data_IF_712788988489
#
_entry.id   IF_712788988489
#
_cell.length_a   1.000
_cell.length_b   1.000
_cell.length_c   1.000
_cell.angle_alpha   90.00
_cell.angle_beta   90.00
_cell.angle_gamma   90.00
#
_symmetry.space_group_name_H-M   'P 1'
#
loop_
_entity.id
_entity.type
_entity.pdbx_description
1 polymer ?
#
# COMPACT_ATOMS: atom_id res chain seq x y z
N UNK A 1 4.29 25.05 16.54
CA UNK A 1 4.69 24.41 15.44
C UNK A 1 4.22 24.87 14.29
N UNK A 2 4.48 24.81 13.44
CA UNK A 2 3.96 25.15 11.64
C UNK A 2 3.33 24.10 11.53
N UNK A 3 1.93 23.64 11.01
CA UNK A 3 1.51 22.70 10.67
C UNK A 3 1.87 22.34 9.44
N UNK A 4 2.14 20.92 8.66
CA UNK A 4 2.21 20.21 7.67
C UNK A 4 0.96 20.20 7.69
N UNK A 5 0.66 21.05 6.01
CA UNK A 5 -0.49 20.92 5.63
C UNK A 5 -0.48 20.28 3.95
N UNK A 6 -0.74 19.08 3.61
CA UNK A 6 -1.51 18.14 2.49
C UNK A 6 -2.74 18.16 2.31
N UNK A 7 -3.13 18.93 2.31
CA UNK A 7 -4.90 18.82 1.86
C UNK A 7 -5.02 19.49 0.25
N UNK A 8 -5.43 18.24 -0.38
CA UNK A 8 -5.61 18.33 -1.70
C UNK A 8 -4.38 17.74 -2.29
N UNK A 9 -3.29 16.56 -1.59
CA UNK A 9 -2.22 16.05 -1.86
C UNK A 9 -2.75 14.56 -1.88
N UNK A 10 -2.45 13.89 -2.97
CA UNK A 10 -2.84 12.23 -2.98
C UNK A 10 -1.11 11.61 -3.06
N UNK A 11 -1.38 10.64 -2.62
CA UNK A 11 0.06 10.08 -1.80
C UNK A 11 -0.42 8.01 -2.02
N UNK A 12 0.95 7.72 -2.49
CA UNK A 12 0.70 6.24 -2.47
C UNK A 12 1.80 5.74 -1.70
N UNK A 13 1.88 4.95 -0.91
CA UNK A 13 2.17 4.63 0.16
C UNK A 13 2.29 2.61 -0.24
N UNK A 14 3.35 2.68 -0.66
CA UNK A 14 4.15 0.76 -1.18
C UNK A 14 4.75 0.10 -0.01
N UNK A 15 3.97 -0.93 -0.18
CA UNK A 15 4.47 -1.96 1.01
C UNK A 15 3.40 -2.11 2.33
N UNK A 16 2.43 -2.04 2.76
CA UNK A 16 1.27 -2.04 3.37
C UNK A 16 0.74 -2.90 3.67
N UNK A 17 1.14 -3.91 5.21
CA UNK A 17 -0.06 -4.98 4.74
C UNK A 17 -0.45 -5.23 6.08
N UNK A 18 -0.44 -4.00 7.38
CA UNK A 18 -0.65 -4.32 8.46
C UNK A 18 -0.58 -3.24 9.31
N UNK A 19 -1.01 -2.62 9.96
CA UNK A 19 -0.98 -1.73 11.24
C UNK A 19 0.29 -1.16 11.85
N UNK A 20 1.23 -2.12 11.70
CA UNK A 20 2.24 -2.41 12.74
C UNK A 20 4.28 -2.03 11.86
N UNK A 21 3.55 -1.81 10.40
CA UNK A 21 5.11 -1.53 9.83
C UNK A 21 5.67 -0.13 9.80
N UNK A 22 5.92 0.65 9.69
CA UNK A 22 6.82 1.82 8.82
C UNK A 22 5.51 2.28 7.99
N UNK A 23 5.18 1.72 7.20
CA UNK A 23 4.58 1.82 5.78
C UNK A 23 2.94 2.44 6.64
N UNK A 24 2.69 1.83 7.69
CA UNK A 24 1.12 2.04 8.09
C UNK A 24 1.46 3.55 8.96
N UNK A 25 2.36 3.91 9.55
CA UNK A 25 2.94 5.05 10.46
C UNK A 25 2.92 5.66 9.75
N UNK A 26 3.72 5.74 8.33
CA UNK A 26 3.38 6.78 7.19
C UNK A 26 2.09 7.18 6.67
N UNK A 27 1.43 6.30 6.77
CA UNK A 27 -0.15 6.06 6.33
C UNK A 27 -1.36 7.65 7.34
N UNK A 28 -0.65 7.00 8.55
CA UNK A 28 -1.03 8.22 9.41
C UNK A 28 -0.60 9.19 9.72
N UNK A 29 0.56 9.65 9.56
CA UNK A 29 1.07 10.98 9.47
C UNK A 29 0.54 11.51 7.89
N UNK A 30 0.45 11.15 6.51
CA UNK A 30 0.00 12.11 5.90
C UNK A 30 -1.21 11.85 6.12
N UNK A 31 -2.10 11.07 6.47
CA UNK A 31 -3.41 11.34 6.43
C UNK A 31 -4.00 12.43 7.52
N UNK A 32 -2.98 12.35 8.47
CA UNK A 32 -3.19 13.57 9.82
C UNK A 32 -2.53 14.71 9.05
N UNK A 33 -1.65 15.05 8.49
CA UNK A 33 -1.59 15.91 7.39
C UNK A 33 -2.90 16.29 6.36
N UNK A 34 -3.78 15.57 6.52
CA UNK A 34 -4.45 15.93 5.24
C UNK A 34 -4.71 15.28 3.76
N UNK A 35 -3.56 14.59 3.68
CA UNK A 35 -3.45 13.92 2.44
C UNK A 35 -4.84 12.79 2.00
N UNK A 36 -4.88 12.65 1.19
CA UNK A 36 -5.39 11.53 0.42
C UNK A 36 -5.02 10.53 0.06
N UNK A 37 -4.74 9.10 0.79
CA UNK A 37 -3.86 8.45 0.60
C UNK A 37 -4.44 6.96 0.10
N UNK A 38 -3.71 6.11 -0.91
CA UNK A 38 -3.66 5.19 -1.45
C UNK A 38 -2.80 4.28 -0.75
N UNK A 39 -2.99 2.78 -0.88
CA UNK A 39 -1.78 2.03 -0.54
C UNK A 39 -1.86 0.81 -1.34
N UNK A 40 -0.08 0.29 -1.89
CA UNK A 40 0.18 -1.14 -2.19
C UNK A 40 0.49 -1.81 -1.12
N UNK A 41 0.05 -3.09 -1.36
CA UNK A 41 -0.13 -4.42 -0.43
C UNK A 41 0.19 -5.48 -1.28
N UNK A 42 1.05 -6.32 -0.94
CA UNK A 42 1.67 -7.10 -1.30
C UNK A 42 0.10 -8.63 -1.36
N UNK A 43 0.57 -9.03 -2.82
CA UNK A 43 -1.19 -10.26 -3.31
C UNK A 43 -1.16 -11.33 -1.88
N UNK A 44 0.01 -11.95 -1.61
CA UNK A 44 -0.44 -12.29 -0.42
C UNK A 44 -1.01 -12.02 0.69
N UNK A 45 -0.56 -10.90 1.22
CA UNK A 45 -1.50 -10.48 2.40
C UNK A 45 -2.51 -9.47 2.34
N UNK A 46 -3.24 -9.05 0.99
CA UNK A 46 -4.22 -8.52 0.32
C UNK A 46 -5.71 -9.34 1.59
N UNK A 47 -5.88 -10.64 1.26
CA UNK A 47 -6.84 -11.20 1.87
C UNK A 47 -6.69 -10.89 3.15
N UNK A 48 -5.51 -10.63 4.59
CA UNK A 48 -5.66 -10.61 5.49
C UNK A 48 -5.95 -9.01 6.30
N UNK A 49 -4.81 -8.53 5.43
CA UNK A 49 -5.06 -6.77 5.37
C UNK A 49 -6.97 -5.84 5.16
N UNK A 50 -7.54 -6.94 4.13
CA UNK A 50 -8.92 -6.52 3.90
C UNK A 50 -10.22 -7.06 4.71
N UNK A 51 -9.83 -8.55 5.18
CA UNK A 51 -10.81 -8.76 6.03
C UNK A 51 -10.06 -8.18 7.30
N UNK A 52 -8.92 -7.72 7.78
CA UNK A 52 -8.84 -6.90 9.16
C UNK A 52 -9.55 -5.57 9.15
N UNK A 53 -9.66 -5.12 7.99
CA UNK A 53 -10.32 -3.44 7.87
C UNK A 53 -11.85 -3.89 7.93
N UNK A 54 -12.04 -4.85 7.21
CA UNK A 54 -13.53 -5.17 7.24
C UNK A 54 -13.86 -5.81 9.09
N UNK A 55 -13.55 -5.85 9.60
CA UNK A 55 -13.62 -6.45 10.85
C UNK A 55 -13.57 -5.60 12.08
N UNK A 56 -12.87 -4.24 11.49
CA UNK A 56 -12.34 -3.24 12.57
C UNK A 56 -11.07 -3.76 13.31
N UNK A 57 -10.34 -4.37 13.21
CA UNK A 57 -8.92 -4.80 13.89
C UNK A 57 -7.94 -3.76 13.60
N UNK A 58 -7.61 -3.25 12.92
CA UNK A 58 -6.56 -2.23 12.44
C UNK A 58 -6.72 -0.66 13.35
N UNK A 59 -5.57 -0.31 14.29
CA UNK A 59 -5.73 0.75 14.63
C UNK A 59 -5.74 1.80 13.55
N UNK A 60 -6.90 2.62 13.09
CA UNK A 60 -7.15 3.08 12.21
C UNK A 60 -7.29 4.61 12.36
N UNK A 61 -6.45 4.79 14.45
CA UNK A 61 -6.90 6.08 15.13
C UNK A 61 -5.52 7.75 14.40
N UNK A 62 -6.30 8.62 14.44
CA UNK A 62 -5.27 9.38 14.28
C UNK A 62 -4.75 10.43 15.76
N UNK A 63 -3.38 10.86 15.51
CA UNK A 63 -3.58 12.24 17.06
C UNK A 63 -4.19 12.97 16.03
N UNK A 64 -4.97 13.69 17.77
CA UNK A 64 -5.98 14.73 17.66
C UNK A 64 -7.34 14.27 17.78
N UNK A 65 -7.65 12.97 17.08
CA UNK A 65 -8.71 12.74 17.02
C UNK A 65 -9.00 12.07 15.50
N UNK A 66 -10.13 11.31 14.58
CA UNK A 66 -10.75 10.75 13.65
C UNK A 66 -9.87 9.72 13.05
N UNK A 67 -10.17 9.34 12.18
CA UNK A 67 -10.03 7.46 11.35
C UNK A 67 -9.28 8.11 10.20
N UNK A 68 -8.52 6.93 9.78
CA UNK A 68 -7.77 6.83 8.54
C UNK A 68 -8.52 6.32 7.89
N UNK A 69 -9.12 7.66 6.41
CA UNK A 69 -9.80 6.18 5.35
C UNK A 69 -9.14 6.28 4.46
N UNK A 70 -8.85 5.06 3.71
CA UNK A 70 -8.06 5.10 2.60
C UNK A 70 -8.82 5.11 1.60
N UNK A 71 -7.91 5.61 -0.03
CA UNK A 71 -8.92 6.45 -0.98
C UNK A 71 -8.83 5.16 -1.80
N UNK A 72 -7.85 4.02 -1.85
CA UNK A 72 -7.77 2.91 -2.41
C UNK A 72 -6.37 2.38 -2.30
N UNK A 73 -6.88 0.79 -1.88
CA UNK A 73 -5.72 -0.29 -1.70
C UNK A 73 -5.40 -1.05 -3.41
N UNK A 74 -4.62 -1.05 -3.73
CA UNK A 74 -4.03 -1.78 -5.03
C UNK A 74 -3.02 -3.05 -4.56
N UNK A 75 -3.57 -3.92 -5.05
CA UNK A 75 -2.27 -5.25 -5.12
C UNK A 75 -1.17 -4.48 -5.76
N UNK A 76 -0.03 -4.90 -4.69
CA UNK A 76 1.28 -4.81 -5.65
C UNK A 76 2.41 -5.75 -5.43
N UNK A 77 2.72 -6.12 -6.75
CA UNK A 77 3.97 -7.19 -6.50
C UNK A 77 4.80 -6.41 -6.91
N UNK A 78 5.84 -5.73 -6.34
CA UNK A 78 7.10 -4.58 -6.84
C UNK A 78 8.17 -6.06 -7.40
N UNK A 79 8.39 -6.79 -7.33
CA UNK A 79 9.03 -7.79 -8.55
C UNK A 79 8.85 -7.78 -9.56
N UNK A 80 7.77 -7.84 -9.86
CA UNK A 80 7.54 -7.34 -11.49
C UNK A 80 7.09 -6.21 -12.24
N UNK A 81 7.86 -5.32 -12.79
CA UNK A 81 7.53 -4.26 -13.67
C UNK A 81 6.65 -4.33 -14.12
N UNK A 82 6.33 -5.55 -15.28
CA UNK A 82 5.03 -5.62 -16.28
C UNK A 82 4.53 -6.72 -16.39
N UNK A 83 3.14 -7.03 -16.92
CA UNK A 83 2.37 -8.30 -16.59
C UNK A 83 3.41 -9.84 -16.95
N UNK A 84 4.47 -9.74 -18.59
CA UNK A 84 5.05 -10.27 -18.74
C UNK A 84 6.09 -11.03 -17.61
N UNK A 85 6.73 -10.12 -17.07
CA UNK A 85 7.68 -10.26 -15.83
C UNK A 85 6.70 -11.33 -15.35
N UNK A 86 5.77 -12.14 -15.18
CA UNK A 86 4.74 -12.31 -14.32
C UNK A 86 5.32 -14.29 -14.35
N UNK A 87 6.14 -14.72 -14.00
CA UNK A 87 6.17 -16.32 -14.04
C UNK A 87 5.15 -16.99 -14.28
N UNK A 88 4.30 -18.12 -14.96
CA UNK A 88 3.38 -18.76 -14.58
C UNK A 88 2.57 -19.23 -13.59
N UNK A 89 3.60 -19.99 -12.86
CA UNK A 89 2.95 -20.40 -11.45
C UNK A 89 2.59 -19.30 -10.65
N UNK A 90 3.52 -18.49 -11.22
CA UNK A 90 2.79 -17.07 -9.83
C UNK A 90 1.80 -17.05 -10.16
N UNK A 91 1.23 -16.71 -11.40
CA UNK A 91 0.05 -15.95 -12.25
C UNK A 91 -1.21 -17.39 -11.64
N UNK A 92 -0.46 -18.46 -11.42
CA UNK A 92 -1.68 -19.92 -11.34
C UNK A 92 -1.93 -19.49 -9.51
N UNK A 93 -1.01 -19.31 -8.70
CA UNK A 93 -1.00 -18.98 -7.45
C UNK A 93 -2.04 -18.42 -6.72
N UNK A 94 -2.85 -19.49 -5.65
CA UNK A 94 -4.08 -19.19 -5.06
C UNK A 94 -4.40 -17.80 -4.49
N UNK A 95 -3.30 -16.87 -4.54
CA UNK A 95 -3.08 -15.75 -3.81
C UNK A 95 -3.08 -14.42 -5.13
N UNK A 96 -2.27 -14.58 -6.60
CA UNK A 96 -2.61 -14.16 -7.35
C UNK A 96 -3.92 -14.74 -8.43
N UNK A 97 -3.67 -15.73 -8.71
CA UNK A 97 -5.24 -16.20 -9.81
C UNK A 97 -6.20 -15.49 -10.10
N UNK A 98 -7.11 -14.58 -8.72
CA UNK A 98 -7.91 -14.00 -8.35
C UNK A 98 -7.92 -12.61 -8.46
N UNK A 99 -6.72 -11.83 -8.60
CA UNK A 99 -6.08 -10.48 -8.67
C UNK A 99 -5.72 -10.22 -10.18
N UNK A 100 -5.90 -8.94 -10.39
CA UNK A 100 -5.18 -8.23 -11.41
C UNK A 100 -4.81 -7.46 -11.29
N UNK A 101 -3.74 -6.32 -12.01
CA UNK A 101 -3.34 -5.29 -11.64
C UNK A 101 -2.38 -5.14 -10.95
N UNK A 102 -1.75 -5.94 -10.54
CA UNK A 102 -0.51 -6.49 -9.59
C UNK A 102 0.86 -6.18 -10.02
N UNK A 103 1.01 -5.64 -11.17
CA UNK A 103 2.33 -4.91 -11.30
C UNK A 103 2.76 -3.86 -11.94
N UNK A 104 4.21 -3.29 -11.17
CA UNK A 104 4.23 -1.76 -11.22
C UNK A 104 3.49 -0.93 -12.47
N UNK A 105 3.60 -1.41 -13.57
CA UNK A 105 3.25 -0.85 -14.86
C UNK A 105 1.85 -0.76 -14.47
N UNK A 106 1.01 -1.82 -14.20
CA UNK A 106 -0.81 -1.90 -14.55
C UNK A 106 -0.77 -1.01 -13.11
N UNK A 107 -0.66 -1.33 -12.10
CA UNK A 107 -0.72 -0.19 -10.92
C UNK A 107 -0.29 1.57 -11.16
N UNK A 108 0.49 1.95 -12.18
CA UNK A 108 0.81 3.18 -12.30
C UNK A 108 -0.41 3.21 -13.13
N UNK A 109 -0.84 2.73 -14.17
CA UNK A 109 -1.58 2.69 -15.30
C UNK A 109 -3.17 2.75 -14.87
N UNK A 110 -3.49 1.95 -13.38
CA UNK A 110 -4.49 1.83 -13.07
C UNK A 110 -4.97 3.35 -11.93
N UNK A 111 -3.26 3.58 -11.07
CA UNK A 111 -3.82 5.48 -10.30
C UNK A 111 -4.37 6.42 -11.63
N UNK A 112 -3.29 6.75 -12.74
CA UNK A 112 -3.36 7.29 -13.65
C UNK A 112 -5.09 7.16 -14.67
N UNK A 113 -5.68 5.99 -14.61
CA UNK A 113 -7.42 5.44 -14.89
C UNK A 113 -7.89 6.70 -13.85
N UNK A 114 -7.76 6.14 -12.83
CA UNK A 114 -8.70 6.36 -11.61
C UNK A 114 -8.43 7.76 -11.03
N UNK A 115 -7.31 8.62 -11.02
CA UNK A 115 -6.81 10.13 -10.69
C UNK A 115 -6.54 10.78 -11.82
N UNK A 116 -6.44 10.77 -12.96
CA UNK A 116 -5.93 11.38 -14.30
C UNK A 116 -4.08 11.25 -13.91
N UNK A 117 -3.47 12.83 -14.92
CA UNK A 117 -2.24 12.83 -14.91
C UNK A 117 -2.02 14.51 -14.54
N UNK A 118 -1.21 14.69 -13.62
CA UNK A 118 -0.75 13.91 -12.53
C UNK A 118 -1.47 13.12 -11.27
N UNK A 119 -1.85 11.86 -11.40
CA UNK A 119 -2.36 11.09 -10.25
C UNK A 119 -1.93 11.74 -8.95
N UNK A 120 -0.29 11.70 -9.15
CA UNK A 120 0.16 11.77 -7.42
C UNK A 120 0.90 12.81 -7.09
N UNK A 121 1.15 13.39 -6.11
CA UNK A 121 2.07 14.09 -4.93
C UNK A 121 3.01 13.72 -4.18
N UNK A 122 2.92 12.19 -3.58
CA UNK A 122 4.01 11.69 -2.82
C UNK A 122 3.91 10.41 -3.53
N UNK A 123 5.19 9.80 -3.55
CA UNK A 123 5.24 8.21 -3.31
C UNK A 123 6.18 7.65 -2.30
N UNK A 124 5.46 6.86 -1.72
CA UNK A 124 6.69 6.35 -0.38
C UNK A 124 6.85 4.82 -0.52
N UNK A 125 7.98 4.47 -0.60
CA UNK A 125 8.69 3.55 -0.92
C UNK A 125 8.64 2.53 0.48
N UNK A 126 7.95 1.98 1.34
CA UNK A 126 8.20 1.20 2.56
C UNK A 126 8.07 -0.72 2.53
N UNK A 127 8.41 -1.41 1.14
CA UNK A 127 8.71 -2.41 1.58
C UNK A 127 10.20 -3.02 1.39
N UNK A 128 10.87 -4.19 1.59
CA UNK A 128 11.49 -4.98 1.58
C UNK A 128 11.59 -6.41 1.77
N UNK A 129 12.20 -7.41 1.58
CA UNK A 129 12.07 -8.59 1.01
C UNK A 129 13.47 -9.45 1.01
N UNK A 130 14.04 -10.51 1.98
CA UNK A 130 14.87 -11.13 1.90
C UNK A 130 14.77 -12.29 2.02
N UNK A 131 15.27 -13.40 1.05
CA UNK A 131 14.66 -15.22 1.64
C UNK A 131 15.90 -15.54 2.30
N UNK A 132 16.75 -15.09 2.60
CA UNK A 132 18.04 -16.02 3.97
C UNK A 132 17.76 -14.96 4.87
N UNK A 133 17.04 -13.72 5.13
CA UNK A 133 16.80 -13.54 6.27
C UNK A 133 15.88 -13.93 7.18
N UNK A 134 16.35 -15.09 8.07
CA UNK A 134 15.73 -16.08 8.62
C UNK A 134 15.92 -15.71 10.33
N UNK A 135 16.64 -14.68 10.75
CA UNK A 135 17.00 -14.68 11.67
C UNK A 135 16.79 -12.75 12.74
N UNK A 136 16.33 -12.60 13.22
CA UNK A 136 15.78 -11.45 14.02
C UNK A 136 17.11 -10.51 14.29
N UNK A 137 17.01 -9.26 13.80
CA UNK A 137 18.03 -8.08 14.05
C UNK A 137 18.86 -8.19 15.11
N UNK A 138 17.36 -8.47 16.08
CA UNK A 138 17.72 -7.79 17.86
C UNK A 138 17.14 -9.06 18.46
N UNK A 139 18.09 -10.02 18.83
CA UNK A 139 18.23 -10.75 19.44
C UNK A 139 19.74 -11.14 20.14
#
# INVERSE_FOLDING_TARGET
>A
MLPIDLTGKRAFVAGVADDKGYGWGIVRALAQAGASVCVGTWPPTMRILTKSLERGKLDMSLPGGGEIELEKIYPLDAVFDSPEDVPEEVRNNKRYIQLSGYTIQEVADQLRYDFGEPCLDVIVHSLANGPEVQKDLLE
#
